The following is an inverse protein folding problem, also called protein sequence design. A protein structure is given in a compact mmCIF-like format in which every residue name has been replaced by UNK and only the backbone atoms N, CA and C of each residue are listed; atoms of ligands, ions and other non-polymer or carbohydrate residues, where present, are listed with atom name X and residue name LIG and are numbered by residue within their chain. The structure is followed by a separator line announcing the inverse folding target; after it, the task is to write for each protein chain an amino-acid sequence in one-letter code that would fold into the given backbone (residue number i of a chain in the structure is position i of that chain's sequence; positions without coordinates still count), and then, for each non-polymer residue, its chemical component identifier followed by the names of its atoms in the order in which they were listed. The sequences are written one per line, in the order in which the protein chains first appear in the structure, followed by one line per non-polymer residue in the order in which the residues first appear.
data_IF_212905348667
#
_entry.id   IF_212905348667
#
_cell.length_a   1.000
_cell.length_b   1.000
_cell.length_c   1.000
_cell.angle_alpha   90.00
_cell.angle_beta   90.00
_cell.angle_gamma   90.00
#
_symmetry.space_group_name_H-M   'P 1'
#
loop_
_entity.id
_entity.type
_entity.pdbx_description
1 polymer ?
#
# COMPACT_ATOMS: atom_id res chain seq x y z
N UNK A 1 17.90 -64.21 22.84
CA UNK A 1 19.40 -64.47 22.63
C UNK A 1 20.49 -63.98 23.96
N UNK A 2 21.51 -64.82 24.76
CA UNK A 2 22.52 -63.98 25.35
C UNK A 2 22.25 -62.88 26.23
N UNK A 3 22.25 -62.89 27.44
CA UNK A 3 23.54 -62.98 28.67
C UNK A 3 24.32 -61.97 28.92
N UNK A 4 24.31 -60.79 29.76
CA UNK A 4 25.30 -61.53 30.02
C UNK A 4 25.02 -60.92 31.70
N UNK A 5 24.54 -61.15 32.84
CA UNK A 5 25.26 -60.79 34.43
C UNK A 5 27.13 -60.92 34.25
N UNK A 6 27.38 -60.23 35.13
CA UNK A 6 28.95 -60.56 36.17
C UNK A 6 28.93 -60.20 37.33
N UNK A 7 28.89 -60.70 38.61
CA UNK A 7 28.84 -60.89 39.50
C UNK A 7 30.04 -60.39 40.03
N UNK A 8 30.82 -60.06 41.20
CA UNK A 8 31.71 -60.33 42.11
C UNK A 8 32.92 -59.65 41.74
N UNK A 9 33.34 -58.88 43.48
CA UNK A 9 34.28 -59.35 44.47
C UNK A 9 33.88 -58.48 45.16
N UNK A 10 33.52 -58.52 46.35
CA UNK A 10 33.88 -57.85 47.92
C UNK A 10 35.34 -58.64 48.22
N UNK A 11 35.88 -57.58 48.39
CA UNK A 11 38.19 -58.01 49.12
C UNK A 11 37.21 -56.74 50.33
N UNK A 12 36.61 -57.45 51.64
CA UNK A 12 37.08 -56.81 53.05
C UNK A 12 38.67 -56.73 53.01
N UNK A 13 38.95 -55.69 53.99
CA UNK A 13 40.42 -55.00 53.78
C UNK A 13 39.98 -54.58 55.67
N UNK A 14 41.20 -55.81 56.48
CA UNK A 14 41.28 -55.33 57.31
C UNK A 14 40.82 -53.81 57.95
N UNK A 15 40.24 -53.81 59.26
CA UNK A 15 40.01 -52.84 60.23
C UNK A 15 41.55 -53.19 61.01
N UNK A 16 42.66 -51.79 60.74
CA UNK A 16 43.87 -52.46 61.90
C UNK A 16 43.59 -50.66 62.54
N UNK A 17 43.47 -51.28 64.13
CA UNK A 17 42.94 -50.31 65.23
C UNK A 17 44.66 -49.38 65.40
N UNK A 18 44.58 -48.72 65.02
CA UNK A 18 45.55 -48.04 65.22
C UNK A 18 45.46 -46.83 66.60
N UNK A 19 45.73 -46.68 67.52
CA UNK A 19 45.68 -45.70 68.87
C UNK A 19 45.20 -44.28 68.75
N UNK A 20 44.43 -43.83 68.95
CA UNK A 20 44.35 -42.63 68.81
C UNK A 20 45.61 -41.99 69.55
N UNK A 21 46.54 -41.44 68.95
CA UNK A 21 46.97 -40.21 69.22
C UNK A 21 46.23 -38.94 69.21
N UNK A 22 46.02 -38.19 70.43
CA UNK A 22 45.11 -36.87 70.46
C UNK A 22 46.48 -35.61 70.16
N UNK A 23 46.87 -35.79 69.30
CA UNK A 23 47.81 -34.43 68.97
C UNK A 23 46.72 -33.37 69.52
N UNK A 24 47.56 -32.75 69.68
CA UNK A 24 47.11 -31.46 70.49
C UNK A 24 46.81 -30.67 69.54
N UNK A 25 45.39 -29.81 69.48
CA UNK A 25 44.78 -28.98 68.57
C UNK A 25 45.72 -27.66 68.51
N UNK A 26 47.22 -27.80 68.08
CA UNK A 26 47.74 -26.95 67.95
C UNK A 26 46.54 -26.11 67.03
N UNK A 27 46.33 -25.05 66.73
CA UNK A 27 45.52 -24.18 66.16
C UNK A 27 46.59 -23.58 65.18
N UNK A 28 46.55 -24.33 64.34
CA UNK A 28 47.46 -23.75 63.25
C UNK A 28 46.46 -22.00 63.17
N UNK A 29 47.26 -20.87 63.58
CA UNK A 29 47.06 -19.76 62.66
C UNK A 29 46.94 -19.88 61.40
N UNK A 30 46.16 -20.30 60.69
CA UNK A 30 45.95 -20.16 59.09
C UNK A 30 46.26 -18.87 58.93
N UNK A 31 47.11 -18.25 58.41
CA UNK A 31 47.65 -17.00 57.95
C UNK A 31 46.46 -16.06 57.44
N UNK A 32 46.24 -14.92 58.13
CA UNK A 32 45.21 -14.48 57.74
C UNK A 32 45.06 -13.75 56.17
N UNK A 33 46.24 -13.84 55.45
CA UNK A 33 46.62 -13.46 54.47
C UNK A 33 46.12 -14.55 53.55
N UNK A 34 46.55 -15.71 53.89
CA UNK A 34 45.84 -16.95 52.98
C UNK A 34 44.04 -16.34 52.86
N UNK A 35 43.83 -16.13 53.64
CA UNK A 35 41.98 -15.93 54.16
C UNK A 35 41.36 -14.34 53.47
N UNK A 36 42.59 -13.53 53.34
CA UNK A 36 42.00 -12.42 52.07
C UNK A 36 42.63 -13.03 50.80
N UNK A 37 43.45 -13.21 50.40
CA UNK A 37 43.44 -14.18 49.16
C UNK A 37 42.30 -15.22 48.46
N UNK A 38 42.25 -16.10 49.27
CA UNK A 38 40.92 -16.87 48.86
C UNK A 38 39.99 -16.02 48.50
N UNK A 39 39.68 -15.26 49.48
CA UNK A 39 38.21 -13.99 49.44
C UNK A 39 38.31 -13.17 48.39
N UNK A 40 39.33 -12.65 47.81
CA UNK A 40 39.65 -12.12 46.61
C UNK A 40 39.23 -12.76 45.58
N UNK A 41 39.97 -14.01 45.65
CA UNK A 41 40.00 -15.46 44.60
C UNK A 41 38.24 -15.75 44.18
N UNK A 42 37.64 -15.80 45.23
CA UNK A 42 36.07 -15.98 45.52
C UNK A 42 35.26 -14.96 44.41
N UNK A 43 35.90 -13.78 45.15
CA UNK A 43 35.33 -12.59 44.42
C UNK A 43 35.36 -12.45 43.02
N UNK A 44 36.33 -12.14 42.25
CA UNK A 44 37.24 -12.57 41.35
C UNK A 44 36.15 -13.78 40.58
N UNK A 45 36.43 -14.88 40.56
CA UNK A 45 35.50 -16.20 40.52
C UNK A 45 33.90 -15.97 40.23
N UNK A 46 33.02 -15.22 40.78
CA UNK A 46 31.88 -14.73 41.20
C UNK A 46 31.64 -13.73 40.21
N UNK A 47 32.46 -12.50 40.26
CA UNK A 47 32.57 -11.52 39.27
C UNK A 47 32.58 -11.98 37.35
N UNK A 48 33.40 -13.34 37.67
CA UNK A 48 33.41 -13.72 36.29
C UNK A 48 32.83 -14.45 35.95
N UNK A 49 31.98 -15.20 36.33
CA UNK A 49 30.46 -16.04 36.21
C UNK A 49 29.34 -14.81 36.04
N UNK A 50 29.34 -13.68 36.73
CA UNK A 50 28.58 -12.50 36.39
C UNK A 50 28.33 -12.22 35.15
N UNK A 51 29.81 -11.79 34.54
CA UNK A 51 30.09 -11.36 33.29
C UNK A 51 29.63 -11.82 32.32
N UNK A 52 30.08 -13.54 32.23
CA UNK A 52 30.32 -14.49 31.55
C UNK A 52 28.76 -14.13 30.85
N UNK A 53 27.64 -14.79 31.93
CA UNK A 53 26.22 -14.46 32.27
C UNK A 53 25.24 -13.45 31.38
N UNK A 54 26.13 -12.57 31.72
CA UNK A 54 25.52 -10.97 31.51
C UNK A 54 26.00 -11.47 29.33
N UNK A 55 27.23 -11.61 29.52
CA UNK A 55 27.37 -11.66 28.17
C UNK A 55 26.96 -12.73 27.43
N UNK A 56 26.63 -13.93 27.66
CA UNK A 56 25.25 -15.12 26.91
C UNK A 56 24.31 -14.36 26.91
N UNK A 57 23.71 -14.06 27.98
CA UNK A 57 22.63 -13.64 27.85
C UNK A 57 22.06 -12.33 26.89
N UNK A 58 22.61 -11.19 26.78
CA UNK A 58 23.12 -10.35 25.96
C UNK A 58 23.01 -10.94 24.69
N UNK A 59 24.03 -11.57 24.69
CA UNK A 59 23.92 -11.94 23.43
C UNK A 59 22.79 -13.44 22.21
N UNK A 60 22.49 -13.77 23.52
CA UNK A 60 21.21 -14.75 23.25
C UNK A 60 20.10 -14.08 22.44
N UNK A 61 20.18 -12.43 23.36
CA UNK A 61 18.66 -11.78 23.16
C UNK A 61 19.20 -10.89 21.54
N UNK A 62 20.48 -9.91 21.72
CA UNK A 62 20.46 -9.69 20.01
C UNK A 62 20.50 -10.39 19.03
N UNK A 63 20.61 -11.96 18.74
CA UNK A 63 20.70 -12.56 17.99
C UNK A 63 19.01 -12.75 17.50
N UNK A 64 18.22 -12.91 18.91
CA UNK A 64 16.72 -13.43 18.76
C UNK A 64 16.16 -12.03 18.23
N UNK A 65 16.42 -11.07 18.54
CA UNK A 65 15.68 -9.55 18.10
C UNK A 65 16.23 -9.36 16.34
N UNK A 66 17.56 -10.27 16.45
CA UNK A 66 17.87 -9.78 14.82
C UNK A 66 17.43 -10.05 13.56
N UNK A 67 17.26 -11.92 14.23
CA UNK A 67 16.19 -12.78 13.54
C UNK A 67 15.01 -12.26 13.54
N UNK A 68 14.03 -11.58 14.33
CA UNK A 68 12.72 -11.08 14.21
C UNK A 68 12.82 -10.17 13.23
N UNK A 69 13.48 -9.30 13.56
CA UNK A 69 13.86 -7.74 12.72
C UNK A 69 14.22 -8.64 11.44
N UNK A 70 14.87 -9.55 10.79
CA UNK A 70 14.79 -9.91 9.19
C UNK A 70 13.68 -10.89 9.28
N UNK A 71 12.97 -11.44 9.70
CA UNK A 71 11.59 -11.66 9.53
C UNK A 71 10.82 -10.58 9.17
N UNK A 72 10.63 -9.77 9.72
CA UNK A 72 9.90 -8.70 9.66
C UNK A 72 10.40 -7.97 8.27
N UNK A 73 11.59 -7.68 8.32
CA UNK A 73 12.20 -6.89 6.96
C UNK A 73 11.28 -7.67 5.42
N UNK A 74 11.64 -9.26 5.74
CA UNK A 74 11.34 -9.98 4.38
C UNK A 74 9.74 -10.36 4.08
N UNK A 75 8.94 -10.71 5.57
CA UNK A 75 7.59 -10.09 5.71
C UNK A 75 6.83 -8.68 4.72
N UNK A 76 7.67 -7.56 5.05
CA UNK A 76 7.27 -6.41 4.84
C UNK A 76 7.68 -6.34 3.27
N UNK A 77 9.42 -6.82 3.10
CA UNK A 77 9.15 -6.65 1.72
C UNK A 77 8.43 -7.58 1.00
N UNK A 78 7.46 -8.66 0.98
CA UNK A 78 6.78 -9.37 0.43
C UNK A 78 5.08 -8.63 -0.01
N UNK A 79 5.02 -8.32 1.45
CA UNK A 79 4.09 -6.83 1.36
C UNK A 79 4.11 -6.19 0.31
N UNK A 80 5.23 -5.08 0.10
CA UNK A 80 5.73 -4.25 -0.41
C UNK A 80 5.49 -4.86 -2.14
N UNK A 81 5.77 -5.88 -2.36
CA UNK A 81 5.93 -6.55 -3.66
C UNK A 81 4.26 -6.72 -3.99
N UNK A 82 3.80 -7.51 -3.67
CA UNK A 82 2.02 -7.39 -4.11
C UNK A 82 1.09 -5.94 -3.78
N UNK A 83 1.66 -5.59 -3.21
CA UNK A 83 1.03 -3.89 -2.83
C UNK A 83 0.95 -3.17 -3.96
N UNK A 84 2.71 -3.66 -4.55
CA UNK A 84 3.03 -2.80 -6.14
C UNK A 84 2.20 -3.59 -7.61
N UNK A 85 2.19 -5.12 -6.84
CA UNK A 85 1.21 -5.44 -8.39
C UNK A 85 -0.04 -5.63 -8.57
N UNK A 86 -0.88 -4.98 -7.21
CA UNK A 86 -1.83 -4.74 -7.03
C UNK A 86 -2.28 -3.46 -7.43
N UNK A 87 -0.89 -2.00 -7.44
CA UNK A 87 -1.35 -0.93 -7.77
C UNK A 87 -0.90 -0.52 -9.09
N UNK A 88 -0.28 -1.88 -9.86
CA UNK A 88 -0.69 -1.80 -11.40
C UNK A 88 -1.52 -2.54 -11.81
N UNK A 89 -1.94 -3.57 -11.40
CA UNK A 89 -3.17 -3.72 -11.67
C UNK A 89 -4.37 -2.84 -11.56
N UNK A 90 -4.49 -2.18 -10.75
CA UNK A 90 -5.49 -1.22 -10.27
C UNK A 90 -5.19 -0.02 -11.48
N UNK A 91 -4.24 0.71 -11.77
CA UNK A 91 -4.01 1.47 -12.94
C UNK A 91 -4.25 1.11 -14.13
N UNK A 92 -4.08 -0.05 -14.30
CA UNK A 92 -4.34 -0.97 -16.00
C UNK A 92 -6.52 -0.97 -16.02
N UNK A 93 -6.45 -1.40 -14.82
CA UNK A 93 -8.49 -1.64 -14.70
C UNK A 93 -9.11 -0.25 -14.79
N UNK A 94 -8.30 0.80 -14.12
CA UNK A 94 -8.56 2.17 -14.24
C UNK A 94 -8.91 2.95 -15.62
N UNK A 95 -7.36 2.80 -16.43
CA UNK A 95 -7.17 3.11 -17.46
C UNK A 95 -8.23 2.60 -19.04
N UNK A 96 -8.86 1.14 -18.52
CA UNK A 96 -9.70 0.13 -19.37
C UNK A 96 -11.02 1.00 -19.19
N UNK A 97 -11.52 1.08 -17.73
CA UNK A 97 -12.42 1.31 -17.32
C UNK A 97 -12.86 3.23 -17.88
N UNK A 98 -11.67 3.99 -17.94
CA UNK A 98 -11.12 5.22 -18.49
C UNK A 98 -11.76 4.99 -19.58
N UNK A 99 -11.64 4.08 -20.85
CA UNK A 99 -11.65 4.11 -22.22
C UNK A 99 -13.21 4.11 -22.63
N UNK A 100 -13.63 2.89 -21.42
CA UNK A 100 -15.09 1.76 -22.08
C UNK A 100 -15.84 3.06 -21.62
N UNK A 101 -15.71 3.80 -20.70
CA UNK A 101 -16.66 4.87 -20.19
C UNK A 101 -16.40 6.14 -21.38
N UNK A 102 -15.57 6.70 -21.80
CA UNK A 102 -15.70 7.35 -22.53
C UNK A 102 -16.26 6.65 -24.21
N UNK A 103 -15.87 6.04 -23.94
CA UNK A 103 -16.46 5.25 -25.74
C UNK A 103 -18.17 4.40 -25.29
N UNK A 104 -18.84 4.34 -23.98
CA UNK A 104 -20.41 4.41 -23.81
C UNK A 104 -20.42 5.78 -23.69
N UNK A 105 -19.82 7.02 -23.38
CA UNK A 105 -20.72 7.96 -22.87
C UNK A 105 -20.99 8.85 -24.83
N UNK A 106 -19.91 8.61 -26.03
CA UNK A 106 -20.03 9.02 -26.85
C UNK A 106 -21.09 8.31 -27.87
N UNK A 107 -21.15 6.83 -27.45
CA UNK A 107 -22.43 5.78 -27.89
C UNK A 107 -23.80 6.61 -27.27
N UNK A 108 -23.74 7.11 -25.77
CA UNK A 108 -25.06 7.73 -25.71
C UNK A 108 -25.30 9.19 -26.22
N UNK A 109 -24.15 9.90 -26.64
CA UNK A 109 -24.21 11.11 -27.46
C UNK A 109 -24.84 11.10 -28.74
N UNK A 110 -24.11 9.87 -29.60
CA UNK A 110 -24.61 9.91 -31.33
C UNK A 110 -25.92 9.10 -30.61
N UNK A 111 -26.36 8.50 -30.41
CA UNK A 111 -27.84 8.14 -30.09
C UNK A 111 -28.78 9.38 -30.01
N UNK A 112 -28.29 10.12 -28.99
CA UNK A 112 -29.07 10.96 -28.47
C UNK A 112 -29.40 11.87 -29.43
N UNK A 113 -28.69 12.33 -30.57
CA UNK A 113 -28.13 12.85 -31.83
C UNK A 113 -29.21 12.99 -32.88
N UNK A 114 -28.68 11.19 -32.94
CA UNK A 114 -29.66 10.52 -34.12
C UNK A 114 -31.10 10.53 -33.81
N UNK A 115 -31.52 10.40 -32.69
CA UNK A 115 -33.13 10.80 -31.78
C UNK A 115 -33.39 12.19 -32.13
N UNK A 116 -32.75 13.44 -32.29
CA UNK A 116 -32.63 14.62 -32.17
C UNK A 116 -32.81 15.00 -33.37
N UNK A 117 -32.02 14.58 -34.51
CA UNK A 117 -32.83 14.70 -36.35
C UNK A 117 -34.17 14.50 -36.42
N UNK A 118 -34.22 15.67 -37.10
CA UNK A 118 -35.81 16.12 -37.52
C UNK A 118 -37.01 16.08 -36.87
N UNK A 119 -36.44 16.64 -35.30
CA UNK A 119 -37.25 16.74 -34.49
C UNK A 119 -37.77 18.24 -34.69
N UNK A 120 -39.11 18.58 -34.37
CA UNK A 120 -40.02 19.39 -34.80
C UNK A 120 -40.47 20.22 -33.61
N UNK A 121 -40.33 21.50 -33.49
CA UNK A 121 -40.63 22.65 -32.39
C UNK A 121 -41.15 23.86 -33.26
N UNK A 122 -42.17 24.12 -32.41
CA UNK A 122 -43.10 25.65 -33.34
C UNK A 122 -42.40 26.33 -32.71
N UNK A 123 -41.94 26.58 -31.56
CA UNK A 123 -41.14 27.59 -31.33
C UNK A 123 -39.93 27.12 -30.70
N UNK A 124 -38.47 28.07 -30.91
CA UNK A 124 -36.93 27.56 -30.33
C UNK A 124 -36.58 28.78 -30.26
N UNK A 125 -36.26 29.04 -28.76
CA UNK A 125 -35.45 30.38 -28.05
C UNK A 125 -34.25 29.93 -27.96
N UNK A 126 -33.15 30.65 -28.33
CA UNK A 126 -31.19 30.35 -28.37
C UNK A 126 -31.29 30.36 -27.09
N UNK A 127 -30.21 30.61 -26.71
CA UNK A 127 -29.80 31.29 -25.19
C UNK A 127 -29.53 33.27 -24.97
N UNK A 128 -29.30 33.46 -26.31
CA UNK A 128 -29.35 35.15 -26.81
C UNK A 128 -30.69 35.47 -26.41
N UNK A 129 -31.48 35.10 -26.38
CA UNK A 129 -32.98 35.46 -26.72
C UNK A 129 -33.96 35.64 -27.53
N UNK A 130 -32.99 34.80 -28.76
CA UNK A 130 -33.77 35.09 -30.01
C UNK A 130 -34.22 33.75 -30.30
N UNK A 131 -35.57 34.08 -31.31
CA UNK A 131 -37.03 33.25 -31.23
C UNK A 131 -36.95 32.54 -32.37
N UNK A 132 -37.02 31.41 -32.94
CA UNK A 132 -37.20 30.80 -34.27
C UNK A 132 -38.69 29.83 -33.93
N UNK A 133 -39.07 30.82 -35.43
CA UNK A 133 -40.43 29.77 -35.48
C UNK A 133 -40.62 28.57 -36.47
N UNK A 134 -41.08 27.35 -36.29
CA UNK A 134 -41.66 26.47 -37.55
C UNK A 134 -40.38 25.67 -37.72
N UNK A 135 -39.19 25.25 -36.38
CA UNK A 135 -38.06 24.79 -36.33
C UNK A 135 -37.90 23.27 -36.97
N UNK A 136 -37.23 22.79 -37.12
CA UNK A 136 -36.61 21.09 -37.21
C UNK A 136 -35.71 21.50 -37.62
N UNK A 137 -34.78 20.56 -37.01
CA UNK A 137 -33.34 19.82 -36.31
C UNK A 137 -33.22 19.11 -37.96
N UNK A 138 -31.74 19.81 -38.33
CA UNK A 138 -31.57 18.94 -39.80
C UNK A 138 -29.88 18.61 -39.16
N UNK A 139 -29.10 19.24 -38.66
CA UNK A 139 -28.10 18.70 -38.21
C UNK A 139 -27.07 18.89 -36.71
N UNK A 140 -27.28 17.40 -35.93
CA UNK A 140 -26.94 17.84 -34.73
C UNK A 140 -24.79 16.98 -35.06
N UNK A 141 -24.13 17.59 -34.83
CA UNK A 141 -22.81 17.42 -34.62
C UNK A 141 -22.41 17.96 -33.10
N UNK A 142 -20.99 16.90 -32.40
CA UNK A 142 -20.51 17.62 -31.17
C UNK A 142 -20.36 18.92 -30.85
N UNK A 143 -20.00 19.82 -31.92
CA UNK A 143 -19.48 21.49 -31.54
C UNK A 143 -20.95 22.53 -32.65
N UNK A 144 -22.28 21.85 -32.74
CA UNK A 144 -23.12 22.65 -33.34
C UNK A 144 -24.22 22.41 -33.63
N UNK A 145 -25.08 22.72 -33.22
CA UNK A 145 -26.40 22.05 -34.19
C UNK A 145 -27.45 23.06 -35.50
N UNK A 146 -27.34 22.12 -36.17
CA UNK A 146 -27.89 23.16 -37.58
C UNK A 146 -29.35 23.21 -37.54
N UNK A 147 -30.32 23.93 -37.87
CA UNK A 147 -32.06 24.02 -37.49
C UNK A 147 -32.29 24.95 -39.05
N UNK A 148 -33.46 24.58 -39.49
CA UNK A 148 -34.00 24.86 -40.60
C UNK A 148 -35.71 25.62 -39.86
N UNK A 149 -36.05 26.58 -40.08
CA UNK A 149 -37.09 27.54 -39.91
C UNK A 149 -37.33 28.24 -40.86
N UNK A 150 -38.97 28.72 -40.54
CA UNK A 150 -39.45 29.67 -41.76
C UNK A 150 -38.66 30.46 -42.73
N UNK A 151 -37.63 31.00 -42.25
CA UNK A 151 -37.13 32.34 -42.73
C UNK A 151 -36.00 31.74 -43.16
N UNK A 152 -35.31 30.82 -43.11
CA UNK A 152 -33.94 30.26 -43.19
C UNK A 152 -33.48 28.95 -42.57
N UNK A 153 -31.90 29.08 -42.28
CA UNK A 153 -31.02 28.08 -41.71
C UNK A 153 -30.86 29.04 -40.15
N UNK A 154 -30.00 28.39 -39.39
CA UNK A 154 -29.17 28.95 -38.43
C UNK A 154 -28.61 28.04 -37.96
N UNK A 155 -27.52 28.18 -37.51
CA UNK A 155 -26.57 27.14 -37.08
C UNK A 155 -26.38 27.82 -35.42
N UNK A 156 -26.43 26.86 -33.94
CA UNK A 156 -25.64 27.64 -33.15
C UNK A 156 -24.67 27.04 -32.41
N UNK A 157 -23.70 27.21 -32.01
CA UNK A 157 -22.75 27.22 -31.53
C UNK A 157 -23.10 26.42 -29.67
N UNK A 158 -22.17 25.62 -29.03
CA UNK A 158 -22.60 25.20 -27.61
C UNK A 158 -22.73 26.14 -27.11
N UNK A 159 -22.53 27.60 -27.25
CA UNK A 159 -22.63 29.01 -26.24
C UNK A 159 -23.97 29.40 -26.43
N UNK A 160 -24.49 29.38 -27.93
CA UNK A 160 -25.56 30.06 -28.44
C UNK A 160 -26.96 29.06 -28.05
N UNK A 161 -27.22 27.85 -27.06
CA UNK A 161 -28.09 26.63 -26.59
C UNK A 161 -27.90 26.64 -24.83
N UNK A 162 -28.81 26.76 -24.53
CA UNK A 162 -29.29 27.08 -23.20
C UNK A 162 -28.57 25.07 -22.49
N UNK A 163 -28.16 25.22 -21.34
CA UNK A 163 -27.80 23.81 -20.70
C UNK A 163 -28.16 22.81 -20.96
N UNK A 164 -29.89 22.78 -21.02
CA UNK A 164 -31.37 21.88 -21.22
C UNK A 164 -31.04 21.56 -22.63
N UNK A 165 -30.94 22.46 -23.74
CA UNK A 165 -31.14 22.34 -25.22
C UNK A 165 -29.15 21.39 -25.80
N UNK A 166 -28.47 21.92 -24.66
CA UNK A 166 -27.02 21.28 -25.19
C UNK A 166 -26.89 19.63 -24.25
N UNK A 167 -27.75 19.35 -23.75
CA UNK A 167 -28.21 17.91 -23.19
C UNK A 167 -29.12 17.30 -24.32
N UNK A 168 -30.09 18.06 -24.45
CA UNK A 168 -31.06 17.67 -25.52
C UNK A 168 -30.54 17.28 -26.73
N UNK A 169 -29.33 17.89 -27.34
CA UNK A 169 -28.73 17.23 -28.25
C UNK A 169 -27.74 16.33 -27.93
N UNK A 170 -27.41 15.77 -26.67
CA UNK A 170 -26.10 15.09 -26.92
C UNK A 170 -25.00 15.77 -26.83
N UNK A 171 -24.60 17.17 -26.60
CA UNK A 171 -23.63 18.10 -26.54
C UNK A 171 -23.29 17.61 -25.23
N UNK A 172 -21.88 16.83 -25.18
CA UNK A 172 -21.56 17.40 -23.39
C UNK A 172 -20.62 18.67 -23.53
N UNK A 173 -20.90 18.55 -21.70
CA UNK A 173 -19.65 19.77 -22.04
C UNK A 173 -17.99 19.56 -21.65
N UNK A 174 -17.76 18.47 -22.23
CA UNK A 174 -16.46 18.35 -22.76
C UNK A 174 -16.12 18.81 -24.18
N UNK A 175 -17.48 18.94 -24.90
CA UNK A 175 -17.26 19.37 -26.13
C UNK A 175 -17.39 20.90 -26.38
N UNK A 176 -18.25 20.90 -25.25
CA UNK A 176 -18.17 22.69 -25.48
C UNK A 176 -17.13 23.33 -25.24
N UNK A 177 -16.49 22.79 -24.14
CA UNK A 177 -15.27 23.34 -23.50
C UNK A 177 -14.36 23.38 -24.74
N UNK A 178 -14.08 22.27 -25.42
CA UNK A 178 -13.05 21.75 -26.88
C UNK A 178 -13.18 23.24 -27.54
N UNK A 179 -14.71 23.31 -28.05
CA UNK A 179 -15.11 24.10 -29.11
C UNK A 179 -14.46 25.59 -28.54
N UNK A 180 -15.30 25.67 -26.92
CA UNK A 180 -14.67 27.44 -26.27
C UNK A 180 -13.21 27.43 -26.91
N UNK A 181 -12.62 26.51 -26.37
CA UNK A 181 -10.87 26.85 -26.30
C UNK A 181 -10.21 27.00 -28.03
N UNK A 182 -10.91 26.16 -28.79
CA UNK A 182 -10.53 26.07 -30.23
C UNK A 182 -10.86 27.26 -31.04
N UNK A 183 -11.87 28.26 -29.84
CA UNK A 183 -12.36 29.46 -30.37
C UNK A 183 -11.23 30.21 -30.13
N UNK A 184 -10.86 30.56 -28.67
CA UNK A 184 -10.10 31.33 -28.07
C UNK A 184 -8.85 31.38 -28.99
N UNK A 185 -8.30 30.26 -29.23
CA UNK A 185 -6.65 29.85 -29.66
C UNK A 185 -7.00 30.61 -31.24
N UNK A 186 -8.13 30.28 -32.09
CA UNK A 186 -8.25 30.75 -33.07
C UNK A 186 -8.64 32.42 -33.20
N UNK A 187 -9.22 33.08 -31.96
CA UNK A 187 -9.07 34.44 -32.03
C UNK A 187 -7.74 35.36 -31.57
N UNK A 188 -6.93 34.34 -30.87
CA UNK A 188 -5.44 35.30 -30.30
C UNK A 188 -4.53 34.95 -31.71
N UNK A 189 -5.06 34.08 -32.70
CA UNK A 189 -4.08 33.55 -34.30
C UNK A 189 -4.20 35.14 -34.83
N UNK A 190 -4.72 35.77 -34.44
CA UNK A 190 -4.98 36.53 -35.73
C UNK A 190 -5.41 37.95 -35.22
N UNK A 191 -5.38 37.61 -34.41
CA UNK A 191 -4.40 39.29 -33.25
C UNK A 191 -3.09 39.85 -33.20
#
# INVERSE_FOLDING_TARGET
MKQRRILLRARVIAFVFLPLTITSCQRRNVDGAWHADERVKVELEQHLKLLTYRFESRGGNLTTELQETRARIESNRAALGSAREDLAQLETEVSELAVETRRIADEVARETRRKSLGRHFDTFIAANGRTYRDVTVSQVTDGSVEIRHETGSARFRPADLSLEQQEMFGISAEAAAREAQAERERRLAYE
#
